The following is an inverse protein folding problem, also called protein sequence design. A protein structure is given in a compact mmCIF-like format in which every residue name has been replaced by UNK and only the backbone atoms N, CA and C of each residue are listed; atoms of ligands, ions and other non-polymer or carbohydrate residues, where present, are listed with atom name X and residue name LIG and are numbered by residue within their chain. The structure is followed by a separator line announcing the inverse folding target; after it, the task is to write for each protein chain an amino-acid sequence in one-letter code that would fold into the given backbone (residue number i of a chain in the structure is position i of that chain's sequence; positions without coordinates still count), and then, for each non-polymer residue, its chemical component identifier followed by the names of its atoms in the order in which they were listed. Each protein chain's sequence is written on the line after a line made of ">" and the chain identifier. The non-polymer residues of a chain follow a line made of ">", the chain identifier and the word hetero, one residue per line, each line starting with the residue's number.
data_IF_687971229700
#
_entry.id   IF_687971229700
#
_cell.length_a   1.000
_cell.length_b   1.000
_cell.length_c   1.000
_cell.angle_alpha   90.00
_cell.angle_beta   90.00
_cell.angle_gamma   90.00
#
_symmetry.space_group_name_H-M   'P 1'
#
loop_
_entity.id
_entity.type
_entity.pdbx_description
1 polymer ?
#
# COMPACT_ATOMS: atom_id res chain seq x y z
N UNK A 1 -34.74 -1.73 15.75
CA UNK A 1 -33.39 -1.20 14.95
C UNK A 1 -32.49 -0.48 16.24
N UNK A 2 -32.06 -1.41 16.20
CA UNK A 2 -30.33 -1.06 17.21
C UNK A 2 -29.87 -2.21 16.16
N UNK A 3 -29.30 -2.02 15.01
CA UNK A 3 -28.37 -2.52 13.89
C UNK A 3 -26.96 -1.63 14.99
N UNK A 4 -25.79 -2.74 15.27
CA UNK A 4 -24.94 -2.20 16.15
C UNK A 4 -24.20 -1.56 14.92
N UNK A 5 -23.33 -0.55 15.39
CA UNK A 5 -22.36 0.11 13.82
C UNK A 5 -21.32 -0.95 14.64
N UNK A 6 -19.94 -1.71 13.72
CA UNK A 6 -19.58 -2.38 13.97
C UNK A 6 -17.79 -1.86 14.91
N UNK A 7 -18.17 -0.63 14.76
CA UNK A 7 -16.96 0.29 15.62
C UNK A 7 -17.56 0.40 17.06
N UNK A 8 -18.88 0.66 17.11
CA UNK A 8 -19.66 0.80 18.50
C UNK A 8 -19.35 -0.29 18.86
N UNK A 9 -19.34 -1.63 18.43
CA UNK A 9 -19.54 -2.90 19.33
C UNK A 9 -17.94 -3.12 19.48
N UNK A 10 -17.30 -2.96 19.01
CA UNK A 10 -15.16 -3.05 19.04
C UNK A 10 -14.86 -1.86 20.17
N UNK A 11 -15.70 -0.87 19.90
CA UNK A 11 -15.18 0.21 21.00
C UNK A 11 -15.41 0.08 22.10
N UNK A 12 -16.65 -0.55 22.65
CA UNK A 12 -17.19 -0.93 23.71
C UNK A 12 -17.03 -2.16 24.10
N UNK A 13 -15.94 -3.51 23.64
CA UNK A 13 -15.18 -4.49 24.38
C UNK A 13 -13.85 -3.69 24.61
N UNK A 14 -13.31 -3.07 23.75
CA UNK A 14 -12.05 -2.02 24.13
C UNK A 14 -12.13 -1.37 25.36
N UNK A 15 -13.14 -0.40 25.67
CA UNK A 15 -13.14 -0.37 27.28
C UNK A 15 -13.99 -1.41 28.22
N UNK A 16 -13.98 -2.71 27.62
CA UNK A 16 -14.09 -3.73 29.05
C UNK A 16 -15.68 -3.80 29.42
N UNK A 17 -16.24 -3.28 28.17
CA UNK A 17 -17.91 -3.44 28.28
C UNK A 17 -18.17 -5.11 27.75
N UNK A 18 -18.96 -5.34 28.76
CA UNK A 18 -19.10 -7.03 28.27
C UNK A 18 -20.16 -7.20 28.01
N UNK A 19 -20.07 -7.67 26.72
CA UNK A 19 -20.71 -7.58 24.75
C UNK A 19 -20.83 -9.16 24.69
N UNK A 20 -22.18 -10.03 24.81
CA UNK A 20 -22.65 -11.07 24.85
C UNK A 20 -22.98 -11.10 23.33
N UNK A 21 -22.58 -12.42 22.40
CA UNK A 21 -23.68 -12.40 21.62
C UNK A 21 -24.08 -13.96 21.39
N UNK A 22 -25.14 -14.14 20.65
CA UNK A 22 -25.55 -15.55 20.68
C UNK A 22 -26.18 -15.71 19.40
N UNK A 23 -26.47 -17.05 18.86
CA UNK A 23 -27.03 -17.10 17.53
C UNK A 23 -25.84 -16.50 16.11
N UNK A 24 -26.73 -16.31 14.67
CA UNK A 24 -25.96 -16.28 13.52
C UNK A 24 -26.14 -14.63 13.56
N UNK A 25 -24.76 -14.17 13.35
CA UNK A 25 -24.23 -12.88 12.88
C UNK A 25 -23.93 -12.44 11.69
N UNK A 26 -24.68 -11.09 11.30
CA UNK A 26 -24.79 -10.52 9.46
C UNK A 26 -23.74 -9.53 9.99
N UNK A 27 -22.27 -9.75 9.45
CA UNK A 27 -21.24 -8.52 9.14
C UNK A 27 -21.13 -7.65 7.84
N UNK A 28 -21.78 -6.64 7.60
CA UNK A 28 -21.98 -6.07 6.28
C UNK A 28 -20.38 -4.85 6.10
N UNK A 29 -19.91 -5.33 5.30
CA UNK A 29 -18.37 -4.58 4.76
C UNK A 29 -17.52 -5.30 4.36
N UNK A 30 -16.28 -4.74 3.74
CA UNK A 30 -15.87 -5.41 3.16
C UNK A 30 -13.90 -5.27 3.85
N UNK A 31 -13.75 -3.98 4.71
CA UNK A 31 -12.85 -3.10 5.15
C UNK A 31 -12.12 -4.26 6.26
N UNK A 32 -10.73 -3.56 6.79
CA UNK A 32 -10.20 -4.41 8.02
C UNK A 32 -10.91 -4.29 9.45
N UNK A 33 -11.89 -3.49 9.61
CA UNK A 33 -12.73 -2.93 10.62
C UNK A 33 -14.04 -4.62 10.30
N UNK A 34 -14.54 -4.53 9.17
CA UNK A 34 -15.48 -5.97 9.24
C UNK A 34 -15.28 -6.89 9.64
N UNK A 35 -13.43 -7.40 9.22
CA UNK A 35 -12.98 -8.50 9.64
C UNK A 35 -12.58 -8.64 11.12
N UNK A 36 -12.03 -7.24 11.52
CA UNK A 36 -12.20 -7.14 13.36
C UNK A 36 -13.65 -7.50 13.61
N UNK A 37 -14.37 -7.12 13.13
CA UNK A 37 -16.17 -7.12 14.07
C UNK A 37 -16.37 -8.73 13.48
N UNK A 38 -16.02 -9.30 12.62
CA UNK A 38 -16.30 -10.42 12.12
C UNK A 38 -15.81 -11.38 13.52
N UNK A 39 -14.77 -11.59 13.07
CA UNK A 39 -13.79 -12.30 14.16
C UNK A 39 -13.85 -11.77 15.85
N UNK A 40 -14.22 -11.50 16.11
CA UNK A 40 -14.54 -10.41 17.44
C UNK A 40 -15.96 -10.60 17.61
N UNK A 41 -17.22 -10.98 16.93
CA UNK A 41 -18.20 -11.28 16.57
C UNK A 41 -18.52 -13.19 17.98
N UNK A 42 -17.53 -14.14 16.80
CA UNK A 42 -17.10 -15.56 16.83
C UNK A 42 -16.86 -15.72 18.60
N UNK A 43 -15.73 -14.39 18.69
CA UNK A 43 -14.84 -14.33 20.61
C UNK A 43 -15.63 -14.32 21.57
N UNK A 44 -17.02 -13.23 21.13
CA UNK A 44 -17.87 -13.23 21.95
C UNK A 44 -18.79 -14.14 22.14
N UNK A 45 -19.18 -14.94 21.32
CA UNK A 45 -19.71 -15.86 21.84
C UNK A 45 -21.02 -16.45 20.65
N UNK A 46 -20.71 -15.50 19.11
CA UNK A 46 -21.56 -15.85 18.27
C UNK A 46 -21.25 -17.71 17.48
N UNK A 47 -22.43 -17.99 17.33
CA UNK A 47 -22.86 -19.25 16.90
C UNK A 47 -22.14 -19.72 15.21
N UNK A 48 -22.51 -18.50 14.57
CA UNK A 48 -21.89 -18.57 13.51
C UNK A 48 -22.05 -17.41 12.78
N UNK A 49 -20.78 -16.73 11.73
CA UNK A 49 -21.23 -15.26 11.66
C UNK A 49 -20.85 -15.06 9.65
N UNK A 50 -21.47 -14.66 9.29
CA UNK A 50 -21.44 -14.79 7.79
C UNK A 50 -21.11 -13.16 7.11
N UNK A 51 -20.57 -12.35 6.35
CA UNK A 51 -19.84 -11.66 6.09
C UNK A 51 -19.83 -11.27 4.58
N UNK A 52 -20.87 -9.92 4.53
CA UNK A 52 -21.27 -9.41 3.72
C UNK A 52 -20.51 -8.69 2.70
N UNK A 53 -19.77 -8.49 1.68
CA UNK A 53 -19.85 -7.16 1.18
C UNK A 53 -19.92 -6.53 -0.30
N UNK A 54 -19.74 -5.68 -0.93
CA UNK A 54 -20.37 -5.23 -2.64
C UNK A 54 -18.94 -5.54 -3.48
N UNK A 55 -17.87 -5.38 -3.00
CA UNK A 55 -16.72 -5.67 -3.22
C UNK A 55 -16.45 -7.11 -4.25
N UNK A 56 -15.75 -7.83 -5.21
CA UNK A 56 -15.45 -9.13 -5.68
C UNK A 56 -14.27 -9.23 -4.76
N UNK A 57 -13.95 -10.58 -4.56
CA UNK A 57 -12.97 -11.01 -3.58
C UNK A 57 -11.66 -10.32 -3.91
N UNK A 58 -11.35 -10.24 -5.18
CA UNK A 58 -9.52 -9.27 -5.14
C UNK A 58 -9.74 -8.13 -4.49
N UNK A 59 -10.95 -7.15 -5.15
CA UNK A 59 -11.50 -5.90 -4.43
C UNK A 59 -11.59 -5.71 -3.59
N UNK A 60 -11.97 -6.67 -1.76
CA UNK A 60 -11.49 -5.98 -0.93
C UNK A 60 -10.75 -5.47 -0.27
N UNK A 61 -11.38 -4.27 0.77
CA UNK A 61 -10.49 -3.43 1.11
C UNK A 61 -9.41 -4.00 2.27
N UNK A 62 -9.97 -4.83 3.17
CA UNK A 62 -9.15 -5.80 4.03
C UNK A 62 -7.87 -6.14 3.45
N UNK A 63 -6.66 -6.54 4.30
CA UNK A 63 -5.65 -6.61 3.99
C UNK A 63 -6.15 -8.52 3.51
N UNK A 64 -5.68 -8.70 2.76
CA UNK A 64 -5.44 -10.47 2.52
C UNK A 64 -5.31 -11.26 3.58
N UNK A 65 -4.35 -11.12 4.12
CA UNK A 65 -4.12 -12.60 5.40
C UNK A 65 -4.82 -11.88 6.53
N UNK A 66 -5.60 -10.75 6.95
CA UNK A 66 -6.85 -10.67 7.64
C UNK A 66 -8.24 -11.67 7.12
N UNK A 67 -8.15 -11.48 5.75
CA UNK A 67 -9.54 -12.08 5.53
C UNK A 67 -8.83 -13.76 5.35
N UNK A 68 -7.85 -13.93 5.12
CA UNK A 68 -7.28 -15.86 5.42
C UNK A 68 -7.57 -15.80 6.74
N UNK A 69 -7.18 -15.25 7.71
CA UNK A 69 -7.21 -15.62 9.12
C UNK A 69 -8.55 -15.79 9.61
N UNK A 70 -9.86 -14.46 9.23
CA UNK A 70 -10.89 -14.61 9.40
C UNK A 70 -11.69 -15.99 8.94
N UNK A 71 -11.46 -16.73 8.20
CA UNK A 71 -12.06 -17.68 7.49
C UNK A 71 -11.59 -18.51 7.86
N UNK A 72 -10.72 -18.83 8.41
CA UNK A 72 -9.77 -19.98 9.50
C UNK A 72 -10.34 -19.89 10.58
N UNK A 73 -10.72 -18.89 10.99
CA UNK A 73 -11.59 -18.72 12.55
C UNK A 73 -12.93 -19.04 12.23
N UNK A 74 -13.76 -19.45 11.04
CA UNK A 74 -14.80 -19.80 10.89
C UNK A 74 -15.55 -18.79 10.09
N UNK A 75 -15.06 -17.55 10.16
CA UNK A 75 -16.38 -16.56 9.18
C UNK A 75 -16.47 -16.98 7.73
N UNK A 76 -17.34 -17.07 7.61
CA UNK A 76 -17.99 -17.25 5.76
C UNK A 76 -18.01 -15.89 5.08
N UNK A 77 -17.31 -15.86 4.29
CA UNK A 77 -17.23 -14.34 3.37
C UNK A 77 -18.39 -14.51 2.60
N UNK A 78 -18.76 -13.76 1.79
CA UNK A 78 -19.91 -13.75 1.17
C UNK A 78 -19.38 -12.62 0.27
N UNK A 79 -18.80 -12.69 -1.21
CA UNK A 79 -18.47 -11.26 -1.81
C UNK A 79 -19.17 -10.88 -2.89
N UNK A 80 -18.85 -9.55 -3.07
CA UNK A 80 -20.18 -9.00 -4.65
C UNK A 80 -21.71 -9.18 -3.87
N UNK A 81 -21.88 -8.98 -3.01
CA UNK A 81 -23.28 -8.81 -2.30
C UNK A 81 -23.50 -7.66 -1.19
N UNK A 82 -24.48 -6.52 -1.74
CA UNK A 82 -25.13 -5.55 -1.15
C UNK A 82 -26.06 -5.61 0.06
N UNK A 83 -26.37 -4.59 0.77
CA UNK A 83 -27.29 -4.63 1.86
C UNK A 83 -28.75 -4.24 1.16
N UNK A 84 -29.94 -4.76 0.58
CA UNK A 84 -30.93 -4.34 0.32
C UNK A 84 -31.89 -3.49 1.33
N UNK A 85 -32.16 -4.68 2.18
CA UNK A 85 -33.23 -4.25 3.63
C UNK A 85 -32.46 -5.43 4.17
N UNK A 86 -32.52 -4.73 6.16
CA UNK A 86 -32.65 -5.00 7.35
C UNK A 86 -33.81 -5.26 7.13
N UNK A 87 -34.20 -7.04 7.64
CA UNK A 87 -35.70 -7.45 8.33
C UNK A 87 -35.77 -7.35 9.82
N UNK A 88 -37.27 -6.98 9.81
CA UNK A 88 -37.06 -7.22 11.59
C UNK A 88 -39.23 -7.72 11.60
N UNK A 89 -38.71 -7.91 12.81
CA UNK A 89 -40.34 -8.69 13.75
C UNK A 89 -40.34 -8.49 14.79
N UNK A 90 -41.29 -7.42 15.54
CA UNK A 90 -41.83 -7.07 16.54
C UNK A 90 -40.66 -5.79 17.55
N UNK A 91 -39.79 -5.68 16.61
CA UNK A 91 -38.65 -4.43 16.79
C UNK A 91 -37.30 -5.01 16.97
N UNK A 92 -37.06 -6.82 16.62
CA UNK A 92 -36.15 -7.30 16.60
C UNK A 92 -35.75 -7.68 14.89
N UNK A 93 -34.17 -7.90 14.47
CA UNK A 93 -33.42 -8.07 13.41
C UNK A 93 -34.00 -9.56 13.05
N UNK A 94 -34.81 -10.28 12.32
CA UNK A 94 -34.60 -11.32 11.90
C UNK A 94 -33.76 -11.83 10.43
N UNK A 95 -33.11 -10.84 9.64
CA UNK A 95 -32.26 -11.04 8.51
C UNK A 95 -31.66 -9.89 7.93
N UNK A 96 -31.30 -10.07 6.61
CA UNK A 96 -30.80 -9.05 5.75
C UNK A 96 -31.21 -9.71 4.15
N UNK A 97 -32.05 -8.86 3.69
CA UNK A 97 -32.12 -9.15 2.11
C UNK A 97 -30.63 -8.35 1.31
N UNK A 98 -29.92 -9.26 0.44
CA UNK A 98 -28.99 -8.97 -0.48
C UNK A 98 -29.51 -8.71 -2.11
N UNK A 99 -28.69 -7.89 -2.68
CA UNK A 99 -28.51 -7.92 -3.84
C UNK A 99 -27.29 -7.99 -4.34
N UNK A 100 -26.94 -8.65 -5.55
CA UNK A 100 -25.78 -9.04 -5.97
C UNK A 100 -25.16 -7.74 -6.67
N UNK A 101 -23.51 -7.40 -6.24
CA UNK A 101 -23.63 -6.39 -7.22
C UNK A 101 -22.09 -6.43 -7.85
N UNK A 102 -22.30 -6.02 -9.29
CA UNK A 102 -22.19 -6.28 -10.29
C UNK A 102 -20.36 -5.40 -10.69
N UNK A 103 -20.48 -4.45 -9.93
CA UNK A 103 -19.46 -3.28 -9.98
C UNK A 103 -19.33 -2.23 -8.84
N UNK A 104 -17.88 -1.93 -8.07
CA UNK A 104 -18.12 -1.46 -7.07
C UNK A 104 -17.90 0.20 -7.70
N UNK A 105 -17.13 0.23 -8.47
CA UNK A 105 -16.32 1.49 -9.05
C UNK A 105 -16.69 1.62 -10.66
N UNK A 106 -16.83 3.07 -10.78
CA UNK A 106 -16.63 3.59 -12.26
C UNK A 106 -15.70 3.43 -12.52
N UNK A 107 -15.47 3.73 -14.25
CA UNK A 107 -14.39 3.59 -14.85
C UNK A 107 -13.34 4.63 -13.94
N UNK A 108 -13.68 5.30 -13.48
CA UNK A 108 -12.71 6.69 -13.37
C UNK A 108 -12.22 6.16 -11.66
N UNK A 109 -12.59 4.60 -11.20
CA UNK A 109 -11.82 4.55 -9.72
C UNK A 109 -12.89 5.15 -8.71
N UNK A 110 -14.17 5.90 -9.03
CA UNK A 110 -15.07 6.60 -8.14
C UNK A 110 -16.13 5.22 -7.14
N UNK A 111 -16.53 5.57 -5.63
CA UNK A 111 -17.23 4.71 -5.55
C UNK A 111 -18.80 4.54 -5.83
N UNK A 112 -19.15 3.72 -6.98
CA UNK A 112 -20.41 4.13 -7.51
C UNK A 112 -20.97 2.46 -8.26
N UNK A 113 -21.70 1.59 -6.86
CA UNK A 113 -22.01 0.23 -6.83
C UNK A 113 -23.07 0.06 -8.02
N UNK A 114 -22.93 -0.74 -8.47
CA UNK A 114 -24.47 -1.31 -9.64
C UNK A 114 -24.65 -2.60 -9.21
N UNK A 115 -26.00 -2.30 -8.80
CA UNK A 115 -26.59 -3.69 -8.55
C UNK A 115 -27.23 -4.19 -9.91
N UNK A 116 -27.17 -5.62 -9.69
CA UNK A 116 -28.05 -6.78 -10.81
C UNK A 116 -29.18 -7.25 -9.99
N UNK A 117 -30.01 -8.12 -10.75
CA UNK A 117 -31.20 -8.16 -9.89
C UNK A 117 -31.16 -9.64 -8.72
N UNK A 118 -30.36 -10.02 -8.90
CA UNK A 118 -30.12 -11.18 -8.46
C UNK A 118 -30.15 -10.96 -6.82
N UNK A 119 -31.25 -11.21 -5.77
CA UNK A 119 -31.27 -11.61 -4.29
C UNK A 119 -31.13 -12.76 -3.62
N UNK A 120 -31.06 -11.98 -2.39
CA UNK A 120 -30.47 -13.88 -1.49
C UNK A 120 -31.49 -13.00 -0.01
N UNK A 121 -32.22 -13.85 0.35
CA UNK A 121 -32.56 -13.25 1.95
C UNK A 121 -31.83 -14.32 2.54
N UNK A 122 -31.13 -14.17 4.03
CA UNK A 122 -29.90 -14.03 5.05
C UNK A 122 -30.91 -14.08 6.22
N UNK A 123 -31.32 -15.33 6.52
CA UNK A 123 -31.61 -14.93 8.20
C UNK A 123 -30.62 -14.95 9.36
N UNK A 124 -31.14 -13.81 10.25
CA UNK A 124 -29.96 -14.03 11.50
C UNK A 124 -30.36 -12.59 12.45
N UNK A 125 -29.97 -12.95 13.66
CA UNK A 125 -30.31 -12.22 14.85
C UNK A 125 -29.76 -10.74 15.30
N UNK A 126 -28.11 -10.93 14.78
CA UNK A 126 -27.64 -9.69 14.82
C UNK A 126 -27.25 -9.02 13.25
N UNK A 127 -26.92 -7.77 13.33
CA UNK A 127 -26.46 -7.50 11.74
C UNK A 127 -25.21 -6.28 12.69
N UNK A 128 -23.86 -6.47 12.08
CA UNK A 128 -23.09 -5.30 12.56
C UNK A 128 -22.53 -4.73 11.05
N UNK A 129 -22.93 -3.33 11.30
CA UNK A 129 -22.39 -2.51 10.08
C UNK A 129 -20.84 -2.15 10.35
N UNK A 130 -20.21 -1.95 9.13
CA UNK A 130 -18.69 -1.89 9.28
C UNK A 130 -18.90 -0.96 7.91
N UNK A 131 -19.14 -0.18 7.34
CA UNK A 131 -19.11 0.41 5.98
C UNK A 131 -18.08 1.58 5.10
N UNK A 132 -17.60 1.72 6.79
CA UNK A 132 -16.73 3.07 6.62
C UNK A 132 -17.44 4.13 7.98
N UNK A 133 -16.55 5.10 7.79
CA UNK A 133 -16.65 5.94 8.88
C UNK A 133 -16.54 7.60 8.54
N UNK A 134 -17.26 8.08 8.31
CA UNK A 134 -17.43 9.81 8.35
C UNK A 134 -17.05 10.82 9.48
N UNK A 135 -16.33 11.96 9.12
CA UNK A 135 -15.48 12.89 10.31
C UNK A 135 -17.37 13.57 10.65
N UNK A 136 -17.71 12.52 11.82
CA UNK A 136 -18.53 14.03 12.44
C UNK A 136 -18.38 15.18 13.33
N UNK A 137 -18.41 16.22 12.29
CA UNK A 137 -18.56 17.69 13.11
C UNK A 137 -19.81 18.54 12.56
N UNK A 138 -20.87 19.18 12.99
CA UNK A 138 -21.52 19.98 12.70
C UNK A 138 -21.06 21.23 12.41
N UNK A 139 -19.95 21.63 13.53
CA UNK A 139 -19.37 22.82 13.27
C UNK A 139 -18.34 23.35 11.81
N UNK A 140 -17.77 22.29 11.25
CA UNK A 140 -17.03 22.43 10.59
C UNK A 140 -18.20 21.96 8.97
N UNK A 141 -19.27 21.27 9.47
CA UNK A 141 -20.41 21.38 8.27
C UNK A 141 -20.67 22.49 7.87
N UNK A 142 -21.08 23.35 8.87
CA UNK A 142 -21.92 24.54 8.98
C UNK A 142 -21.12 25.51 8.49
N UNK A 143 -19.81 25.12 8.67
CA UNK A 143 -18.42 26.23 7.95
C UNK A 143 -18.01 26.17 6.57
N UNK A 144 -18.58 24.87 6.11
CA UNK A 144 -18.99 24.40 4.70
C UNK A 144 -17.25 23.80 4.51
N UNK A 145 -16.41 23.67 5.79
CA UNK A 145 -15.30 22.95 6.04
C UNK A 145 -15.10 21.24 5.57
N UNK A 146 -15.94 20.94 5.32
CA UNK A 146 -16.30 19.11 5.12
C UNK A 146 -16.56 18.89 3.85
N UNK A 147 -16.28 18.01 2.96
CA UNK A 147 -16.60 17.68 1.73
C UNK A 147 -16.52 16.09 1.46
N UNK A 148 -17.86 15.38 1.87
CA UNK A 148 -18.36 14.06 1.87
C UNK A 148 -17.76 13.87 3.41
N UNK A 149 -17.55 13.94 4.34
CA UNK A 149 -17.40 13.26 5.21
C UNK A 149 -16.46 14.06 5.85
N UNK A 150 -15.45 14.50 4.97
CA UNK A 150 -13.69 14.98 5.46
C UNK A 150 -13.65 16.38 5.59
N UNK A 151 -12.35 16.65 6.44
CA UNK A 151 -12.47 17.88 6.33
C UNK A 151 -11.54 18.88 4.90
N UNK A 152 -11.66 19.45 4.34
CA UNK A 152 -11.55 20.52 3.10
C UNK A 152 -10.22 20.72 3.80
N UNK A 153 -9.16 20.39 2.69
CA UNK A 153 -7.67 20.52 2.90
C UNK A 153 -7.16 20.04 1.55
N UNK A 154 -5.67 21.44 1.61
CA UNK A 154 -4.99 20.37 0.47
C UNK A 154 -3.46 19.93 0.80
N UNK A 155 -3.84 18.89 0.35
CA UNK A 155 -2.14 17.42 0.85
C UNK A 155 -0.85 18.28 0.41
N UNK A 156 -0.58 19.25 0.03
CA UNK A 156 0.67 19.77 -0.28
C UNK A 156 0.80 20.48 0.69
N UNK A 157 -0.30 21.28 1.46
CA UNK A 157 0.26 22.40 2.64
C UNK A 157 -0.09 21.91 3.46
N UNK A 158 -1.43 20.82 3.35
CA UNK A 158 -1.97 20.58 5.23
C UNK A 158 -2.81 21.77 5.26
N UNK A 159 -3.66 22.79 4.58
CA UNK A 159 -4.08 23.89 4.90
C UNK A 159 -5.27 23.76 4.33
N UNK A 160 -6.14 24.18 5.46
CA UNK A 160 -7.71 24.53 5.17
C UNK A 160 -8.08 25.68 4.20
N UNK A 161 -9.11 26.29 4.35
CA UNK A 161 -10.03 27.33 3.47
C UNK A 161 -9.30 29.07 4.65
N UNK A 162 -9.35 28.19 5.86
CA UNK A 162 -8.73 29.21 6.90
C UNK A 162 -7.07 28.72 6.80
N UNK A 163 -6.31 30.22 6.39
CA UNK A 163 -4.90 29.76 6.70
C UNK A 163 -4.64 29.75 8.24
N UNK A 164 -5.16 29.66 9.26
CA UNK A 164 -4.83 29.47 10.36
C UNK A 164 -5.09 28.08 11.03
N UNK A 165 -5.59 27.23 10.29
CA UNK A 165 -6.48 26.12 10.43
C UNK A 165 -5.85 24.77 9.77
N UNK A 166 -5.18 23.66 10.07
CA UNK A 166 -4.57 22.57 9.19
C UNK A 166 -5.32 21.46 9.63
N UNK A 167 -5.36 20.54 8.66
CA UNK A 167 -5.95 19.15 8.61
C UNK A 167 -5.36 17.89 8.28
N UNK A 168 -4.74 17.00 9.14
CA UNK A 168 -4.14 15.33 8.83
C UNK A 168 -4.95 14.37 9.54
N UNK A 169 -4.41 13.04 8.78
CA UNK A 169 -4.64 12.03 9.41
C UNK A 169 -6.27 11.68 8.40
N UNK A 170 -7.02 10.66 8.82
CA UNK A 170 -8.21 9.66 8.40
C UNK A 170 -9.32 10.95 7.91
N UNK A 171 -9.90 11.51 9.15
CA UNK A 171 -10.19 13.02 8.79
C UNK A 171 -10.48 13.93 7.58
N UNK A 172 -9.09 13.83 7.26
CA UNK A 172 -8.55 15.02 6.01
C UNK A 172 -8.59 14.28 4.46
N UNK A 173 -8.14 12.94 4.88
CA UNK A 173 -7.58 12.05 3.81
C UNK A 173 -8.50 11.03 3.61
N UNK A 174 -9.16 10.34 4.07
CA UNK A 174 -9.98 9.61 4.45
C UNK A 174 -9.21 7.77 4.82
N UNK A 175 -9.74 7.24 5.42
CA UNK A 175 -9.25 5.74 6.01
C UNK A 175 -8.25 5.18 5.83
N UNK A 176 -7.55 5.17 5.99
CA UNK A 176 -5.75 4.80 5.47
C UNK A 176 -4.85 3.88 7.04
N UNK A 177 -3.78 3.16 6.43
CA UNK A 177 -2.91 2.64 7.75
C UNK A 177 -2.46 3.88 8.69
N UNK A 178 -2.77 3.37 9.67
CA UNK A 178 -2.03 4.44 10.76
C UNK A 178 -0.44 5.43 10.44
N UNK A 179 -0.04 4.70 9.74
CA UNK A 179 1.56 5.20 8.75
C UNK A 179 1.12 6.51 8.37
N UNK A 180 0.32 6.17 7.87
CA UNK A 180 -0.25 7.02 7.10
C UNK A 180 -0.57 8.55 7.70
N UNK A 181 -1.39 8.37 8.16
CA UNK A 181 -1.95 9.06 9.28
C UNK A 181 -0.88 9.39 10.04
N UNK A 182 -0.13 9.38 10.94
CA UNK A 182 1.30 9.66 11.18
C UNK A 182 2.35 10.44 10.27
N UNK A 183 2.63 10.45 8.57
CA UNK A 183 2.72 10.64 8.01
C UNK A 183 2.47 12.25 7.70
N UNK A 184 0.61 12.50 7.67
CA UNK A 184 0.24 13.62 7.72
C UNK A 184 0.29 14.51 8.69
N UNK A 185 -0.06 13.99 9.87
CA UNK A 185 0.75 14.73 10.78
C UNK A 185 1.88 15.32 11.20
N UNK A 186 2.93 14.79 10.75
CA UNK A 186 4.27 15.52 10.37
C UNK A 186 4.56 16.44 9.43
N UNK A 187 3.83 16.30 8.56
CA UNK A 187 3.87 17.06 7.37
C UNK A 187 2.86 18.48 8.28
N UNK A 188 1.81 18.13 8.44
CA UNK A 188 0.98 19.65 9.30
C UNK A 188 1.59 20.07 10.28
N UNK A 189 2.45 19.70 11.26
CA UNK A 189 3.48 20.18 12.12
C UNK A 189 4.85 20.99 11.09
N UNK A 190 5.20 20.42 10.32
CA UNK A 190 6.19 21.24 9.47
C UNK A 190 5.52 22.57 8.72
N UNK A 191 4.26 22.69 8.02
CA UNK A 191 3.38 23.57 7.57
C UNK A 191 3.46 24.80 8.82
N UNK A 192 2.62 24.04 9.86
CA UNK A 192 2.37 25.03 11.09
C UNK A 192 3.18 25.53 11.44
N UNK A 193 4.58 25.17 11.66
CA UNK A 193 5.38 25.94 12.35
C UNK A 193 6.29 27.31 10.85
N UNK A 194 6.27 26.79 9.69
CA UNK A 194 7.00 27.61 8.72
C UNK A 194 5.60 28.83 9.09
N UNK A 195 4.11 29.04 9.24
CA UNK A 195 3.04 29.66 9.31
C UNK A 195 3.36 30.41 10.69
N UNK A 196 3.90 29.86 11.63
CA UNK A 196 4.34 30.34 12.71
C UNK A 196 5.10 31.48 12.78
N UNK A 197 6.04 30.95 11.54
CA UNK A 197 7.59 31.73 11.90
C UNK A 197 7.59 32.77 10.36
N UNK A 198 5.83 33.04 9.81
CA UNK A 198 5.80 33.92 8.77
C UNK A 198 6.30 33.60 7.54
N UNK A 199 7.21 32.66 7.37
CA UNK A 199 7.62 31.73 6.14
C UNK A 199 6.38 31.65 4.90
N UNK A 200 6.33 32.61 3.97
CA UNK A 200 5.12 32.24 3.23
C UNK A 200 5.14 31.89 2.15
N UNK A 201 6.28 30.99 2.09
CA UNK A 201 6.79 30.39 0.60
C UNK A 201 7.60 28.90 1.36
N UNK A 202 7.28 28.22 2.41
CA UNK A 202 8.01 26.98 2.94
C UNK A 202 8.36 26.13 1.53
N UNK A 203 9.53 25.41 1.84
CA UNK A 203 9.75 23.93 0.54
C UNK A 203 8.78 23.12 0.87
N UNK A 204 8.69 22.23 -0.20
CA UNK A 204 7.53 21.45 0.01
C UNK A 204 7.92 20.24 0.98
N UNK A 205 7.35 19.63 2.15
CA UNK A 205 7.62 18.91 3.11
C UNK A 205 8.34 17.45 2.67
N UNK A 206 9.53 17.47 3.06
CA UNK A 206 10.15 16.29 2.34
C UNK A 206 10.59 15.03 3.68
N UNK A 207 10.29 14.07 3.24
CA UNK A 207 10.54 13.14 4.65
C UNK A 207 12.07 13.13 5.15
N UNK A 208 12.14 13.96 6.47
CA UNK A 208 13.61 14.07 6.91
C UNK A 208 14.16 12.52 6.66
N UNK A 209 15.17 12.54 6.28
CA UNK A 209 16.53 11.92 6.26
C UNK A 209 17.33 11.36 7.67
N UNK A 210 16.78 10.45 7.65
CA UNK A 210 18.20 9.54 8.97
C UNK A 210 18.84 8.38 8.95
N UNK A 211 20.02 8.87 8.42
CA UNK A 211 20.98 7.96 8.56
C UNK A 211 21.07 7.41 9.52
N UNK A 212 20.63 6.13 10.03
CA UNK A 212 21.07 4.96 11.49
C UNK A 212 22.52 4.90 10.96
N UNK A 213 23.59 5.38 11.30
CA UNK A 213 24.80 3.99 11.09
C UNK A 213 24.53 2.90 11.71
N UNK A 214 23.53 2.13 11.91
CA UNK A 214 23.92 0.95 11.39
C UNK A 214 24.35 -0.37 10.96
N UNK A 215 25.53 -1.16 11.64
CA UNK A 215 25.74 -2.28 11.06
C UNK A 215 25.33 -2.95 9.39
N UNK A 216 25.35 -3.23 8.84
CA UNK A 216 25.13 -4.31 7.57
C UNK A 216 24.79 -5.70 8.10
N UNK A 217 23.55 -5.86 8.27
CA UNK A 217 23.65 -6.94 9.08
C UNK A 217 22.12 -7.59 8.79
N UNK A 218 22.01 -7.23 7.09
CA UNK A 218 20.75 -7.48 6.22
C UNK A 218 21.45 -9.09 5.62
N UNK A 219 20.61 -9.92 5.47
CA UNK A 219 20.82 -11.56 4.81
C UNK A 219 21.15 -11.13 3.56
N UNK A 220 22.89 -11.44 2.48
CA UNK A 220 22.16 -10.89 1.04
C UNK A 220 21.68 -11.42 0.28
N UNK A 221 20.31 -12.34 0.67
CA UNK A 221 19.47 -13.29 -0.01
C UNK A 221 18.20 -12.80 0.19
N UNK A 222 17.90 -11.82 1.03
CA UNK A 222 16.98 -11.23 1.58
C UNK A 222 15.69 -10.79 0.80
N UNK A 223 15.69 -11.11 -0.13
CA UNK A 223 14.86 -10.69 -1.48
C UNK A 223 14.28 -11.86 -2.05
N UNK A 224 14.79 -12.58 -1.38
CA UNK A 224 14.31 -14.55 -1.94
C UNK A 224 13.66 -14.85 -0.87
N UNK A 225 14.00 -14.89 0.19
CA UNK A 225 13.71 -15.35 1.54
C UNK A 225 12.28 -15.25 1.95
N UNK A 226 11.30 -16.23 1.86
CA UNK A 226 10.48 -15.87 2.15
C UNK A 226 9.74 -15.59 4.05
N UNK A 227 8.90 -14.77 3.78
CA UNK A 227 8.26 -14.72 5.48
C UNK A 227 8.02 -16.19 5.61
N UNK A 228 8.78 -16.15 6.77
CA UNK A 228 8.18 -17.03 7.59
C UNK A 228 6.46 -16.72 8.82
N UNK A 229 5.78 -17.07 8.56
CA UNK A 229 4.41 -17.02 9.26
C UNK A 229 4.52 -17.62 10.55
N UNK A 230 3.92 -16.81 11.79
CA UNK A 230 3.78 -16.96 12.97
C UNK A 230 2.42 -18.11 12.85
N UNK A 231 2.84 -19.28 13.82
CA UNK A 231 1.76 -19.90 13.99
C UNK A 231 0.23 -19.62 14.82
N UNK A 232 -0.57 -19.66 13.48
CA UNK A 232 -2.09 -18.78 13.97
C UNK A 232 -2.79 -19.86 14.86
N UNK A 233 -3.45 -19.86 16.07
CA UNK A 233 -4.30 -20.62 16.76
C UNK A 233 -5.81 -20.41 16.58
N UNK A 234 -6.10 -19.39 16.08
CA UNK A 234 -7.61 -18.47 16.14
C UNK A 234 -8.22 -18.86 17.35
N UNK A 235 -9.45 -19.76 17.02
CA UNK A 235 -10.43 -19.94 17.95
C UNK A 235 -10.56 -21.42 17.99
N UNK A 236 -10.44 -21.62 19.36
CA UNK A 236 -10.59 -23.25 19.65
C UNK A 236 -10.21 -23.99 20.90
N UNK A 237 -10.50 -25.44 20.94
CA UNK A 237 -9.63 -25.96 22.01
C UNK A 237 -8.24 -25.55 22.25
N UNK A 238 -7.24 -25.30 21.23
CA UNK A 238 -6.24 -25.82 20.76
C UNK A 238 -5.66 -24.23 20.79
N UNK A 239 -6.42 -23.12 21.49
CA UNK A 239 -5.88 -21.92 21.72
C UNK A 239 -5.92 -21.50 22.74
N UNK A 240 -4.38 -20.99 23.83
CA UNK A 240 -4.00 -21.19 24.79
C UNK A 240 -4.32 -20.24 25.51
N UNK A 241 -5.45 -18.69 25.01
CA UNK A 241 -5.45 -17.43 25.60
C UNK A 241 -6.95 -17.59 25.75
N UNK A 242 -7.50 -17.11 26.65
CA UNK A 242 -8.93 -16.23 26.63
C UNK A 242 -9.30 -15.70 25.48
N UNK A 243 -10.83 -16.06 25.07
CA UNK A 243 -11.45 -15.82 23.79
C UNK A 243 -10.89 -14.20 23.02
N UNK A 244 -10.52 -13.68 24.00
CA UNK A 244 -10.25 -11.77 23.16
C UNK A 244 -8.71 -12.01 23.67
N UNK A 245 -7.73 -12.88 24.04
CA UNK A 245 -6.75 -12.75 23.87
C UNK A 245 -5.65 -12.79 22.35
N UNK A 246 -4.08 -12.88 22.73
CA UNK A 246 -3.76 -12.77 21.53
C UNK A 246 -3.56 -14.66 20.29
N UNK A 247 -4.11 -14.29 19.55
CA UNK A 247 -3.97 -15.74 18.50
C UNK A 247 -2.94 -16.28 17.36
N UNK A 248 -1.65 -15.33 18.03
CA UNK A 248 -0.63 -16.01 17.45
C UNK A 248 0.80 -16.20 18.48
N UNK A 249 1.44 -17.11 18.26
CA UNK A 249 2.83 -17.72 18.85
C UNK A 249 3.56 -16.42 18.50
N UNK A 250 4.25 -15.68 19.54
CA UNK A 250 5.81 -15.12 19.13
C UNK A 250 6.52 -16.11 18.69
N UNK A 251 7.55 -15.67 17.22
CA UNK A 251 8.63 -16.20 16.81
C UNK A 251 10.02 -16.54 18.42
N UNK A 252 10.31 -17.26 17.83
CA UNK A 252 11.73 -17.59 18.70
C UNK A 252 12.91 -16.44 18.42
N UNK A 253 14.18 -16.80 19.11
CA UNK A 253 14.85 -15.67 19.45
C UNK A 253 15.82 -15.57 18.06
N UNK A 254 15.88 -16.76 17.58
CA UNK A 254 16.97 -17.11 16.04
C UNK A 254 15.73 -16.71 14.77
N UNK A 255 14.16 -16.95 15.05
CA UNK A 255 13.32 -16.55 13.47
C UNK A 255 13.18 -15.33 13.81
N UNK A 256 13.28 -14.35 15.04
CA UNK A 256 13.24 -13.47 14.94
C UNK A 256 14.88 -12.52 14.00
N UNK A 257 16.11 -12.71 14.30
CA UNK A 257 17.23 -12.76 13.42
C UNK A 257 16.81 -13.14 12.35
N UNK A 258 16.12 -14.35 11.78
CA UNK A 258 16.07 -14.72 10.52
C UNK A 258 16.00 -13.46 9.68
N UNK A 259 13.76 -13.08 9.95
CA UNK A 259 12.88 -12.30 9.80
C UNK A 259 13.55 -10.98 9.88
N UNK A 260 14.19 -10.55 11.01
CA UNK A 260 15.15 -8.95 10.72
C UNK A 260 16.10 -9.00 9.71
N UNK A 261 17.28 -10.01 9.52
CA UNK A 261 17.72 -10.24 8.49
C UNK A 261 17.27 -10.23 6.83
N UNK A 262 16.13 -10.86 7.05
CA UNK A 262 15.43 -10.49 5.62
C UNK A 262 14.66 -9.25 5.42
N UNK A 263 14.57 -8.37 5.87
CA UNK A 263 13.99 -6.71 6.53
C UNK A 263 14.82 -5.80 5.81
N UNK A 264 13.75 -5.42 4.59
CA UNK A 264 14.36 -4.19 4.03
C UNK A 264 14.99 -3.18 4.80
N UNK A 265 15.84 -2.51 4.60
CA UNK A 265 16.92 -1.41 4.58
C UNK A 265 16.37 -0.25 4.18
N UNK A 266 15.30 0.28 5.16
CA UNK A 266 14.65 1.80 4.28
C UNK A 266 15.51 2.72 5.13
N UNK A 267 16.15 2.15 5.71
CA UNK A 267 17.45 3.13 6.16
C UNK A 267 18.72 3.60 5.10
N UNK A 268 19.28 2.31 4.76
CA UNK A 268 19.94 2.50 3.35
C UNK A 268 19.84 2.67 1.86
N UNK A 269 17.88 2.73 1.83
CA UNK A 269 17.63 2.74 0.34
C UNK A 269 16.91 4.11 0.15
N UNK A 270 16.78 4.89 1.36
CA UNK A 270 16.16 6.23 1.39
C UNK A 270 17.02 7.44 0.67
N UNK A 271 18.11 7.20 -0.85
CA UNK A 271 18.61 8.01 -1.16
C UNK A 271 17.92 9.64 -1.02
N UNK A 272 16.84 9.65 -1.46
CA UNK A 272 16.44 10.94 -1.17
C UNK A 272 14.75 10.74 -1.34
N UNK A 273 13.78 12.33 -0.41
CA UNK A 273 12.45 12.26 -0.09
C UNK A 273 11.78 12.08 -1.08
N UNK A 274 12.19 12.38 -2.37
CA UNK A 274 11.80 12.40 -3.92
C UNK A 274 11.52 10.51 -4.76
N UNK A 275 12.03 9.63 -3.70
CA UNK A 275 12.15 8.30 -3.97
C UNK A 275 10.78 7.51 -3.30
N UNK A 276 9.44 7.85 -4.07
CA UNK A 276 8.20 7.29 -3.82
C UNK A 276 7.92 5.84 -3.97
N UNK A 277 7.40 5.24 -3.54
CA UNK A 277 6.89 3.74 -3.45
C UNK A 277 6.37 3.40 -4.71
N UNK A 278 5.78 4.26 -5.22
CA UNK A 278 5.14 3.76 -6.99
C UNK A 278 7.01 4.14 -7.80
N UNK A 279 7.80 4.53 -7.36
CA UNK A 279 8.96 4.25 -8.00
C UNK A 279 9.99 3.56 -7.62
N UNK A 280 9.64 2.53 -5.96
CA UNK A 280 10.40 1.21 -5.86
C UNK A 280 9.69 0.10 -6.44
N UNK A 281 8.14 0.09 -6.18
CA UNK A 281 7.20 -0.77 -7.20
C UNK A 281 8.23 -1.18 -8.44
N UNK A 282 8.22 0.11 -9.37
CA UNK A 282 8.75 0.06 -10.68
C UNK A 282 9.87 -0.23 -10.96
N UNK A 283 10.76 -0.29 -9.93
CA UNK A 283 12.03 -0.86 -9.84
C UNK A 283 12.28 -1.90 -9.13
N UNK A 284 10.95 -2.92 -8.54
CA UNK A 284 11.01 -4.32 -7.95
C UNK A 284 10.04 -5.21 -9.82
N UNK A 285 9.63 -4.20 -10.40
CA UNK A 285 8.79 -5.34 -11.50
C UNK A 285 10.01 -5.24 -12.71
N UNK A 286 10.72 -4.52 -12.96
CA UNK A 286 11.61 -4.41 -13.62
C UNK A 286 13.05 -5.31 -13.09
N UNK A 287 13.03 -5.51 -12.22
CA UNK A 287 14.14 -6.47 -11.91
C UNK A 287 13.72 -8.21 -12.28
N UNK A 288 12.23 -7.96 -12.06
CA UNK A 288 11.38 -8.74 -12.21
C UNK A 288 10.74 -9.57 -13.56
N UNK A 289 11.10 -8.68 -14.43
CA UNK A 289 10.51 -8.50 -16.13
C UNK A 289 11.62 -9.36 -16.74
N UNK A 290 11.03 -10.34 -17.19
CA UNK A 290 12.36 -11.35 -18.11
C UNK A 290 12.75 -10.60 -19.40
N UNK A 291 13.79 -10.46 -20.10
CA UNK A 291 14.02 -9.39 -20.71
C UNK A 291 13.23 -9.53 -22.29
N UNK A 292 12.57 -10.93 -22.17
CA UNK A 292 12.12 -10.71 -23.57
C UNK A 292 10.60 -10.28 -23.32
N UNK A 293 10.11 -9.73 -22.22
CA UNK A 293 8.76 -9.63 -21.76
C UNK A 293 8.74 -8.27 -22.79
N UNK A 294 8.53 -7.98 -23.94
CA UNK A 294 8.22 -6.74 -24.61
C UNK A 294 6.98 -5.98 -23.98
N UNK A 295 5.73 -7.07 -23.64
CA UNK A 295 4.55 -5.99 -23.66
C UNK A 295 4.68 -5.51 -21.65
N UNK A 296 5.36 -6.06 -21.15
CA UNK A 296 5.56 -5.34 -19.79
C UNK A 296 6.51 -4.52 -19.65
N UNK A 297 7.80 -4.16 -20.07
CA UNK A 297 8.56 -3.26 -20.72
C UNK A 297 7.69 -1.94 -21.24
N UNK A 298 7.14 -2.65 -22.20
CA UNK A 298 6.46 -1.07 -23.10
C UNK A 298 5.52 -0.68 -22.40
N UNK A 299 5.15 -1.37 -21.22
CA UNK A 299 3.96 -1.02 -20.03
C UNK A 299 4.62 0.47 -19.16
N UNK A 300 5.84 -0.58 -18.56
CA UNK A 300 6.81 0.85 -17.70
C UNK A 300 6.98 1.73 -18.15
N UNK A 301 7.71 1.80 -19.21
CA UNK A 301 7.72 2.99 -20.21
C UNK A 301 6.78 4.18 -20.16
N UNK A 302 5.68 3.65 -20.64
CA UNK A 302 4.09 4.25 -21.23
C UNK A 302 4.28 4.83 -19.71
N UNK A 303 4.01 4.41 -18.70
CA UNK A 303 3.74 4.67 -17.17
C UNK A 303 5.09 5.75 -16.78
N UNK A 304 6.41 5.73 -17.19
CA UNK A 304 7.51 6.44 -17.15
C UNK A 304 7.71 7.91 -17.82
N UNK A 305 6.87 7.88 -18.73
CA UNK A 305 6.95 8.82 -19.73
C UNK A 305 5.83 9.74 -19.49
N UNK A 306 5.22 9.72 -18.70
CA UNK A 306 4.12 10.47 -18.22
C UNK A 306 4.81 11.48 -17.18
N UNK A 307 5.13 12.68 -17.56
CA UNK A 307 5.56 14.06 -16.72
C UNK A 307 5.00 14.12 -15.17
N UNK A 308 5.83 13.67 -14.78
CA UNK A 308 4.84 14.57 -13.55
C UNK A 308 4.95 16.10 -13.40
N UNK A 309 4.04 16.97 -12.88
CA UNK A 309 3.87 18.27 -12.60
C UNK A 309 5.03 18.96 -11.78
N UNK A 310 5.49 19.66 -12.25
CA UNK A 310 6.68 20.30 -11.20
C UNK A 310 5.97 20.52 -9.80
N UNK A 311 6.59 20.41 -8.96
CA UNK A 311 5.62 20.65 -7.45
C UNK A 311 6.58 21.58 -7.25
N UNK A 312 7.11 22.48 -7.91
CA UNK A 312 7.80 23.86 -7.48
C UNK A 312 7.26 25.21 -8.16
N UNK A 313 7.49 26.15 -7.55
CA UNK A 313 7.34 27.67 -8.34
C UNK A 313 8.29 27.53 -9.51
N UNK A 314 7.80 28.54 -10.94
CA UNK A 314 7.86 27.83 -11.91
C UNK A 314 9.51 28.47 -12.14
N UNK A 315 9.22 30.25 -11.51
CA UNK A 315 10.55 30.64 -11.00
C UNK A 315 11.36 30.39 -9.99
N UNK A 316 11.64 29.26 -9.22
CA UNK A 316 12.61 28.56 -8.64
C UNK A 316 13.66 27.46 -9.94
N UNK A 317 14.67 28.06 -9.35
CA UNK A 317 16.13 27.28 -10.30
C UNK A 317 15.94 26.16 -9.56
N UNK A 318 16.26 25.25 -10.80
CA UNK A 318 16.73 23.76 -10.00
C UNK A 318 18.45 23.46 -9.22
N UNK A 319 17.81 23.21 -8.36
CA UNK A 319 18.92 23.05 -6.95
C UNK A 319 20.05 21.19 -7.34
N UNK A 320 20.80 21.32 -6.71
CA UNK A 320 21.81 20.04 -6.29
C UNK A 320 21.02 18.90 -5.28
N UNK A 321 19.85 19.23 -4.70
CA UNK A 321 18.95 19.15 -3.44
C UNK A 321 17.37 18.31 -4.30
N UNK A 322 17.71 18.83 -5.84
CA UNK A 322 16.44 18.50 -6.58
C UNK A 322 17.12 16.99 -7.30
N UNK A 323 18.37 16.51 -6.77
CA UNK A 323 18.60 15.05 -7.92
C UNK A 323 18.35 14.33 -7.08
N UNK A 324 17.84 13.14 -7.19
CA UNK A 324 17.08 11.86 -6.73
C UNK A 324 18.56 10.89 -6.83
N UNK A 325 19.40 10.42 -5.70
CA UNK A 325 19.91 9.24 -5.69
C UNK A 325 19.36 7.81 -5.96
N UNK A 326 19.45 7.05 -6.64
CA UNK A 326 19.37 5.21 -6.06
C UNK A 326 20.42 4.99 -5.62
N UNK A 327 20.19 4.21 -4.25
CA UNK A 327 20.96 3.26 -3.44
C UNK A 327 21.19 2.17 -4.60
N UNK A 328 22.80 1.88 -4.33
CA UNK A 328 23.31 1.19 -5.12
C UNK A 328 22.54 -0.33 -5.03
N UNK A 329 21.94 -1.01 -4.29
CA UNK A 329 21.13 -1.89 -4.07
C UNK A 329 20.01 -2.34 -4.50
N UNK A 330 19.19 -1.03 -4.88
CA UNK A 330 18.46 -0.61 -6.18
C UNK A 330 18.96 -1.04 -7.10
N UNK A 331 19.88 -0.31 -7.68
CA UNK A 331 20.31 -0.27 -9.43
C UNK A 331 21.23 -2.01 -9.11
N UNK A 332 21.66 -2.76 -8.77
CA UNK A 332 21.63 -3.84 -8.71
C UNK A 332 20.21 -4.74 -8.92
N UNK A 333 19.27 -4.46 -7.80
CA UNK A 333 18.18 -5.21 -8.81
C UNK A 333 18.05 -4.92 -10.39
N UNK A 334 18.37 -4.00 -11.01
CA UNK A 334 17.77 -3.71 -12.03
C UNK A 334 18.82 -3.95 -13.34
N UNK A 335 20.28 -3.88 -13.08
CA UNK A 335 21.58 -4.26 -13.43
C UNK A 335 22.04 -5.77 -13.73
N UNK A 336 21.57 -7.02 -12.42
CA UNK A 336 21.98 -8.20 -12.38
C UNK A 336 21.65 -8.94 -12.94
N UNK A 337 19.83 -9.04 -13.62
CA UNK A 337 19.10 -9.39 -13.77
C UNK A 337 19.39 -9.37 -15.49
N UNK A 338 20.32 -8.44 -16.27
CA UNK A 338 20.28 -7.71 -17.46
C UNK A 338 21.79 -7.86 -17.72
N UNK A 339 22.56 -8.11 -16.76
CA UNK A 339 24.01 -8.13 -17.01
C UNK A 339 24.63 -9.37 -18.17
N UNK A 340 24.48 -10.23 -18.14
CA UNK A 340 24.54 -11.32 -19.15
C UNK A 340 23.82 -11.05 -20.73
N UNK A 341 22.59 -10.48 -20.58
CA UNK A 341 21.80 -9.96 -21.66
C UNK A 341 22.17 -8.74 -22.48
N UNK A 342 22.56 -7.72 -21.62
CA UNK A 342 23.27 -6.56 -22.05
C UNK A 342 24.75 -6.49 -22.61
N UNK A 343 25.44 -7.62 -22.00
CA UNK A 343 26.86 -8.52 -22.51
C UNK A 343 27.07 -7.71 -24.17
N UNK A 344 27.43 -6.53 -24.85
CA UNK A 344 27.89 -6.66 -26.03
C UNK A 344 29.10 -6.83 -26.42
N UNK A 345 29.68 -7.87 -25.67
CA UNK A 345 31.29 -8.87 -26.15
C UNK A 345 30.85 -8.70 -27.93
N UNK A 346 32.01 -7.69 -28.85
CA UNK A 346 31.84 -8.00 -29.85
C UNK A 346 33.20 -8.38 -30.04
N UNK A 347 33.76 -9.70 -30.98
CA UNK A 347 35.27 -10.24 -31.13
C UNK A 347 35.79 -9.48 -32.14
N UNK A 348 36.13 -8.39 -32.24
CA UNK A 348 36.56 -7.94 -33.88
C UNK A 348 38.14 -8.42 -34.27
N UNK A 349 38.35 -9.08 -34.86
CA UNK A 349 39.58 -9.65 -35.06
C UNK A 349 40.77 -10.56 -34.23
N UNK A 350 41.45 -10.71 -34.99
CA UNK A 350 42.82 -11.70 -33.89
C UNK A 350 43.39 -10.68 -32.89
N UNK A 351 43.75 -11.08 -31.80
CA UNK A 351 44.08 -9.99 -30.77
C UNK A 351 45.08 -9.39 -30.96
N UNK A 352 44.73 -7.73 -30.21
CA UNK A 352 45.71 -6.30 -30.73
C UNK A 352 46.13 -5.98 -29.03
N UNK A 353 47.31 -5.69 -29.12
CA UNK A 353 47.56 -4.82 -27.55
C UNK A 353 47.95 -3.80 -27.48
N UNK A 354 47.46 -3.04 -26.86
CA UNK A 354 48.06 -1.10 -27.34
C UNK A 354 48.47 -1.06 -25.53
N UNK A 355 49.31 -0.01 -25.44
CA UNK A 355 50.30 0.82 -24.05
C UNK A 355 49.07 1.38 -23.17
N UNK A 356 47.95 1.66 -24.20
CA UNK A 356 47.01 2.55 -23.70
C UNK A 356 45.46 2.09 -23.50
N UNK A 357 44.20 2.41 -22.50
CA UNK A 357 43.24 2.25 -23.66
C UNK A 357 42.62 3.32 -24.28
N UNK A 358 42.18 2.87 -25.43
CA UNK A 358 41.30 3.84 -26.70
C UNK A 358 40.05 3.21 -26.94
N UNK A 359 38.93 3.88 -27.20
CA UNK A 359 37.96 3.35 -27.60
C UNK A 359 37.91 4.11 -29.06
N UNK A 360 37.24 3.16 -29.95
CA UNK A 360 37.25 3.65 -31.41
C UNK A 360 35.63 2.99 -31.19
N UNK A 361 34.43 4.22 -31.66
CA UNK A 361 33.05 3.63 -31.90
C UNK A 361 32.06 4.33 -32.85
N UNK A 362 31.39 3.29 -33.37
CA UNK A 362 30.47 4.11 -34.52
C UNK A 362 30.75 3.57 -36.01
N UNK A 363 31.34 2.53 -36.17
CA UNK A 363 32.03 2.19 -37.44
C UNK A 363 31.31 0.48 -37.39
N UNK A 364 30.30 0.13 -36.86
CA UNK A 364 29.53 -0.85 -36.95
C UNK A 364 28.66 -1.27 -37.90
N UNK A 365 28.51 0.00 -39.22
CA UNK A 365 27.77 -0.20 -40.00
C UNK A 365 29.03 0.46 -41.00
N UNK A 366 29.71 0.51 -41.36
CA UNK A 366 30.54 1.07 -42.43
C UNK A 366 30.96 0.19 -42.95
N UNK A 367 31.49 0.41 -44.45
CA UNK A 367 31.91 -0.32 -45.51
C UNK A 367 32.97 -1.45 -45.06
N UNK A 368 33.06 -2.81 -45.23
CA UNK A 368 33.88 -3.69 -45.06
C UNK A 368 35.48 -3.32 -45.45
N UNK A 369 35.79 -2.19 -46.39
CA UNK A 369 36.86 -1.89 -46.60
C UNK A 369 37.31 -0.51 -45.78
N UNK A 370 36.10 0.26 -45.40
CA UNK A 370 36.98 1.41 -43.95
C UNK A 370 37.09 0.63 -42.96
N UNK A 371 36.44 -0.67 -42.58
CA UNK A 371 36.94 -1.54 -41.37
C UNK A 371 38.10 -1.98 -40.95
N UNK A 372 38.73 -2.66 -42.34
CA UNK A 372 40.03 -2.90 -43.00
C UNK A 372 40.75 -2.14 -42.95
N UNK A 373 40.93 -0.85 -43.55
CA UNK A 373 42.10 0.55 -43.57
C UNK A 373 41.86 1.08 -42.31
N UNK A 374 40.80 1.41 -41.24
CA UNK A 374 40.74 1.38 -39.94
C UNK A 374 41.99 0.64 -39.37
N UNK A 375 41.71 -0.68 -39.26
CA UNK A 375 42.17 -1.92 -38.20
C UNK A 375 43.78 -1.70 -38.93
N UNK A 376 44.45 -1.77 -40.20
CA UNK A 376 45.58 -1.48 -40.66
C UNK A 376 45.84 0.02 -40.13
N UNK A 377 45.99 1.02 -40.11
CA UNK A 377 45.80 2.41 -39.31
C UNK A 377 46.20 2.20 -38.19
N UNK A 378 45.51 1.52 -37.61
CA UNK A 378 45.51 1.69 -36.05
C UNK A 378 46.70 0.36 -35.39
N UNK A 379 46.81 -0.70 -36.37
CA UNK A 379 47.88 -1.72 -36.31
C UNK A 379 49.62 -1.03 -36.53
N UNK A 380 49.07 0.15 -37.44
CA UNK A 380 50.44 0.83 -38.07
C UNK A 380 51.17 1.46 -37.15
N UNK A 381 49.99 2.27 -35.79
CA UNK A 381 50.39 3.14 -35.06
C UNK A 381 50.92 3.01 -33.64
N UNK A 382 51.06 1.56 -32.94
CA UNK A 382 51.68 1.51 -32.17
C UNK A 382 50.92 1.10 -30.81
#
# INVERSE_FOLDING_TARGET
>A
LEGFYGIEFLDGLSWGIEIALSGKVIVIGGGNVAMDTARTALRVGAQEVQLYCLESREEMPAFKYEIEQAEKEGVVVHPSWGPKQILSHDGRVTGVEFRNCISVFDPRGRFNPVYGQKTMRVDGEVVLSSIGLDADNAELESLGMLDRGRVKTDFETMCTSDPKVFAAGDCAFGSSAVVYAMNHGRRAAYYIQAFLENRKNPLPYRVPYRTRRVPVAQDPLWEKLPREEQPFHGIGKDCPAPRLSECESTMDAEGVKRQAARCLRCDAETGSSDYSRRTREHIHTMARTEPDDIERHRHILLQRLKPRNNPFPPERPAHIDDLVFLSAALTRLVIDPYREACSTITVIGESFALKQPFLCVGFDEAPEEVQQALALGLAGSG
#
